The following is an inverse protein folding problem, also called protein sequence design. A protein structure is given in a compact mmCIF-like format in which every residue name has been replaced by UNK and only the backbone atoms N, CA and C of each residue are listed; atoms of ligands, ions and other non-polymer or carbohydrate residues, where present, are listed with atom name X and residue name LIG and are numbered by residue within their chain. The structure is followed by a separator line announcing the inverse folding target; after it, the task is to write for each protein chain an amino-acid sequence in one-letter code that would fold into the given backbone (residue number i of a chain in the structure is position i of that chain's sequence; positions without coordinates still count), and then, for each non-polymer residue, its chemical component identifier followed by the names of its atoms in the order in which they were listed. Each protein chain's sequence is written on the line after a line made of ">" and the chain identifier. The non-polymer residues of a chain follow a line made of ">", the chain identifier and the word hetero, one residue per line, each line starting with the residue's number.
data_IF_719095803523
#
_entry.id   IF_719095803523
#
_cell.length_a   1.000
_cell.length_b   1.000
_cell.length_c   1.000
_cell.angle_alpha   90.00
_cell.angle_beta   90.00
_cell.angle_gamma   90.00
#
_symmetry.space_group_name_H-M   'P 1'
#
loop_
_entity.id
_entity.type
_entity.pdbx_description
1 polymer ?
#
# COMPACT_ATOMS: atom_id res chain seq x y z
N UNK A 1 -16.94 -5.88 8.84
CA UNK A 1 -16.74 -4.76 9.33
C UNK A 1 -15.72 -4.08 7.92
N UNK A 2 -16.22 -3.09 6.68
CA UNK A 2 -15.01 -2.69 6.03
C UNK A 2 -13.88 -1.85 6.91
N UNK A 3 -13.10 -2.50 5.82
CA UNK A 3 -11.28 -1.51 5.70
C UNK A 3 -10.79 -1.44 4.41
N UNK A 4 -10.59 0.40 4.85
CA UNK A 4 -10.18 0.84 3.21
C UNK A 4 -8.74 0.54 3.39
N UNK A 5 -8.16 0.18 2.06
CA UNK A 5 -7.06 0.00 1.75
C UNK A 5 -6.00 0.77 0.85
N UNK A 6 -5.36 2.04 1.29
CA UNK A 6 -5.30 3.01 0.84
C UNK A 6 -3.53 3.48 0.97
N UNK A 7 -2.96 4.32 0.37
CA UNK A 7 -1.53 5.17 0.66
C UNK A 7 -1.74 6.27 0.23
N UNK A 8 -1.07 7.61 0.61
CA UNK A 8 -0.80 8.59 0.02
C UNK A 8 -0.11 8.49 -1.38
N UNK A 9 -0.55 9.46 -2.38
CA UNK A 9 -0.11 9.45 -3.68
C UNK A 9 1.33 10.47 -3.54
N UNK A 10 2.38 10.06 -2.85
CA UNK A 10 3.80 10.54 -2.62
C UNK A 10 5.05 10.31 -3.44
N UNK A 11 5.94 11.05 -3.69
CA UNK A 11 6.76 10.40 -4.70
C UNK A 11 7.73 9.00 -3.43
N UNK A 12 7.80 8.54 -2.92
CA UNK A 12 8.38 8.12 -1.55
C UNK A 12 7.19 6.91 -1.01
N UNK A 13 5.74 6.87 -1.63
CA UNK A 13 4.85 6.49 -0.95
C UNK A 13 4.21 5.13 -1.83
N UNK A 14 3.99 5.67 -3.64
CA UNK A 14 3.53 5.40 -4.64
C UNK A 14 4.15 5.77 -5.96
N UNK A 15 5.03 6.54 -6.10
CA UNK A 15 5.46 6.91 -6.95
C UNK A 15 4.67 8.09 -7.86
N UNK A 16 5.70 8.48 -9.08
CA UNK A 16 6.79 8.40 -8.89
C UNK A 16 7.74 9.05 -8.39
N UNK A 17 8.84 8.21 -7.87
CA UNK A 17 10.41 8.66 -7.43
C UNK A 17 11.13 9.05 -8.46
N UNK A 18 12.08 9.87 -8.66
CA UNK A 18 13.32 9.85 -9.49
C UNK A 18 14.46 10.05 -8.89
N UNK A 19 15.70 9.59 -9.07
CA UNK A 19 17.29 9.57 -8.59
C UNK A 19 17.89 9.44 -9.70
N UNK A 20 19.19 10.24 -9.38
CA UNK A 20 20.12 10.43 -10.60
C UNK A 20 21.88 9.68 -9.76
N UNK A 21 22.34 9.02 -10.28
CA UNK A 21 23.84 8.69 -9.45
C UNK A 21 24.53 9.12 -10.84
N UNK A 22 25.96 9.99 -10.86
CA UNK A 22 26.93 9.58 -11.62
C UNK A 22 28.06 9.07 -11.39
N UNK A 23 28.85 8.96 -12.03
CA UNK A 23 30.46 8.42 -11.81
C UNK A 23 31.06 8.45 -12.89
N UNK A 24 32.05 9.03 -13.46
CA UNK A 24 33.05 8.85 -14.43
C UNK A 24 32.35 9.39 -15.76
N UNK A 25 31.18 10.08 -15.90
CA UNK A 25 31.02 11.00 -16.75
C UNK A 25 30.13 10.17 -17.01
N UNK A 26 29.30 8.93 -16.78
CA UNK A 26 28.02 8.11 -17.09
C UNK A 26 27.34 8.96 -15.92
N UNK A 27 25.66 9.11 -16.05
CA UNK A 27 24.78 10.05 -15.56
C UNK A 27 23.99 8.57 -15.62
N UNK A 28 23.47 7.80 -14.36
CA UNK A 28 22.08 6.83 -14.50
C UNK A 28 21.50 7.47 -13.35
N UNK A 29 20.08 7.49 -14.30
CA UNK A 29 18.94 8.14 -14.16
C UNK A 29 17.69 6.72 -14.14
N UNK A 30 17.06 6.52 -12.60
CA UNK A 30 16.38 5.44 -12.47
C UNK A 30 14.97 6.14 -11.90
N UNK A 31 13.77 6.07 -12.18
CA UNK A 31 12.35 6.03 -11.69
C UNK A 31 11.82 4.81 -11.43
N UNK A 32 11.39 4.71 -10.19
CA UNK A 32 10.60 3.97 -9.70
C UNK A 32 8.64 4.56 -8.83
N UNK A 33 8.37 3.30 -9.33
CA UNK A 33 7.09 3.27 -9.29
C UNK A 33 5.71 1.97 -8.64
N UNK A 34 5.18 2.43 -7.70
CA UNK A 34 4.53 0.88 -7.22
C UNK A 34 3.86 0.60 -8.33
N UNK A 35 4.13 -0.77 -8.47
CA UNK A 35 3.16 -1.56 -9.35
C UNK A 35 2.07 -2.26 -8.70
N UNK A 36 2.50 -2.80 -7.32
CA UNK A 36 1.13 -3.45 -6.77
C UNK A 36 1.78 -3.34 -5.17
N UNK A 37 0.26 -3.04 -4.54
CA UNK A 37 0.55 -3.60 -2.88
C UNK A 37 -0.37 -4.97 -2.54
N UNK A 38 0.46 -5.81 -1.68
CA UNK A 38 -0.11 -6.73 -1.15
C UNK A 38 -0.72 -6.73 0.22
N UNK A 39 -1.90 -6.58 0.76
CA UNK A 39 -2.17 -6.72 1.82
C UNK A 39 -2.70 -8.27 2.86
N UNK A 40 -1.60 -8.46 3.48
CA UNK A 40 -2.21 -9.96 4.22
C UNK A 40 -2.82 -9.30 5.70
N UNK A 41 -4.17 -9.68 5.80
CA UNK A 41 -5.18 -9.02 6.88
C UNK A 41 -5.15 -9.27 8.97
N UNK A 42 -4.34 -10.21 8.53
CA UNK A 42 -4.38 -10.94 9.89
C UNK A 42 -5.26 -12.16 10.13
N UNK A 43 -6.14 -12.21 9.25
CA UNK A 43 -7.79 -13.16 9.06
C UNK A 43 -7.30 -14.15 8.41
N UNK A 44 -5.99 -14.45 7.78
CA UNK A 44 -5.54 -15.41 7.20
C UNK A 44 -5.67 -14.88 5.15
N UNK A 45 -6.89 -13.63 5.12
CA UNK A 45 -6.89 -13.13 3.66
C UNK A 45 -5.72 -12.37 3.40
N UNK A 46 -5.25 -12.55 1.73
CA UNK A 46 -4.78 -11.21 1.42
C UNK A 46 -5.35 -10.53 0.19
N UNK A 47 -5.22 -9.20 0.79
CA UNK A 47 -5.77 -8.67 -0.83
C UNK A 47 -4.49 -8.10 -1.68
N UNK A 48 -4.79 -7.76 -2.89
CA UNK A 48 -3.83 -6.87 -3.75
C UNK A 48 -4.55 -6.28 -4.71
N UNK A 49 -3.81 -4.86 -4.16
CA UNK A 49 -4.21 -3.85 -4.66
C UNK A 49 -3.13 -3.34 -5.98
N UNK A 50 -4.09 -2.72 -6.84
CA UNK A 50 -2.88 -2.58 -8.31
C UNK A 50 -3.22 -0.90 -8.77
N UNK A 51 -3.76 -0.10 -7.31
CA UNK A 51 -4.23 1.15 -6.99
C UNK A 51 -3.84 1.83 -5.71
N UNK A 52 -3.47 2.98 -5.62
CA UNK A 52 -3.27 3.71 -4.00
C UNK A 52 -4.16 3.47 -3.47
N UNK A 53 -5.58 3.31 -3.35
CA UNK A 53 -6.40 2.92 -2.99
C UNK A 53 -7.76 4.63 -2.86
N UNK A 54 -8.48 4.58 -2.16
CA UNK A 54 -9.77 5.47 -1.81
C UNK A 54 -9.49 5.47 -0.58
N UNK A 55 -8.86 6.80 0.25
CA UNK A 55 -9.49 7.41 1.84
C UNK A 55 -10.45 6.93 2.01
N UNK A 56 -10.16 6.82 3.35
CA UNK A 56 -11.55 6.26 4.19
C UNK A 56 -12.11 8.03 4.69
N UNK A 57 -14.00 8.36 4.37
CA UNK A 57 -14.28 9.39 4.89
C UNK A 57 -15.08 8.77 5.76
N UNK A 58 -15.55 9.52 6.88
CA UNK A 58 -16.45 9.20 7.92
C UNK A 58 -17.77 9.11 7.49
N UNK A 59 -18.06 10.00 6.92
CA UNK A 59 -19.65 10.05 5.87
C UNK A 59 -19.70 8.66 4.91
N UNK A 60 -18.60 7.83 4.75
CA UNK A 60 -18.83 6.79 3.73
C UNK A 60 -19.43 5.42 4.53
N UNK A 61 -19.20 5.66 5.97
CA UNK A 61 -19.90 4.73 6.71
C UNK A 61 -19.49 3.21 7.06
N UNK A 62 -20.58 2.48 6.95
CA UNK A 62 -20.24 0.86 6.69
C UNK A 62 -20.00 0.92 5.31
N UNK A 63 -19.98 1.35 4.42
CA UNK A 63 -19.80 1.52 2.91
C UNK A 63 -18.27 0.70 2.50
N UNK A 64 -18.19 -0.19 1.59
CA UNK A 64 -17.09 -0.97 1.10
C UNK A 64 -16.33 -0.14 0.66
N UNK A 65 -14.91 -0.10 0.30
CA UNK A 65 -13.99 0.63 -0.68
C UNK A 65 -14.08 0.67 -2.06
N UNK A 66 -14.44 1.57 -3.08
CA UNK A 66 -14.94 1.39 -4.21
C UNK A 66 -13.56 1.12 -4.78
N UNK A 67 -12.52 0.97 -4.59
CA UNK A 67 -11.10 0.35 -5.43
C UNK A 67 -10.54 -0.53 -4.34
N UNK A 68 -9.90 -0.73 -3.64
CA UNK A 68 -9.18 -1.08 -2.91
C UNK A 68 -9.41 -0.96 -1.32
N UNK A 69 -9.89 -2.87 -0.31
CA UNK A 69 -10.53 -2.53 0.65
C UNK A 69 -10.59 -4.13 0.62
N UNK A 70 -10.92 -4.73 2.15
CA UNK A 70 -10.89 -5.67 2.75
C UNK A 70 -12.66 -5.79 3.83
N UNK A 71 -12.92 -6.65 3.71
CA UNK A 71 -14.22 -7.06 5.06
C UNK A 71 -14.27 -8.22 6.22
N UNK A 72 -13.79 -8.02 7.32
CA UNK A 72 -13.84 -8.54 8.44
C UNK A 72 -14.63 -9.35 8.50
N UNK A 73 -15.28 -10.71 8.89
CA UNK A 73 -16.10 -11.32 8.99
C UNK A 73 -15.98 -11.50 10.85
N UNK A 74 -15.01 -11.52 11.27
CA UNK A 74 -15.39 -11.10 13.09
C UNK A 74 -14.75 -9.87 13.64
N UNK A 75 -15.22 -9.39 14.52
CA UNK A 75 -14.51 -8.27 15.29
C UNK A 75 -13.09 -8.85 15.59
N UNK A 76 -12.13 -8.18 16.10
CA UNK A 76 -10.97 -8.37 16.35
C UNK A 76 -11.01 -8.81 17.62
N UNK A 77 -11.55 -8.35 18.78
CA UNK A 77 -11.85 -8.75 19.85
C UNK A 77 -12.26 -10.01 20.25
N UNK A 78 -12.66 -11.05 19.21
CA UNK A 78 -13.40 -12.22 19.35
C UNK A 78 -11.99 -13.18 19.00
N UNK A 79 -10.99 -12.43 18.58
CA UNK A 79 -9.65 -13.04 18.30
C UNK A 79 -8.19 -12.62 19.59
N UNK A 80 -7.09 -12.05 19.09
CA UNK A 80 -5.95 -11.38 20.38
C UNK A 80 -6.73 -10.11 20.49
N UNK A 81 -7.44 -9.59 19.88
CA UNK A 81 -7.72 -7.91 20.36
C UNK A 81 -7.76 -7.22 19.12
N UNK A 82 -6.80 -7.60 18.04
CA UNK A 82 -6.44 -6.50 17.11
C UNK A 82 -5.76 -7.81 15.56
N UNK A 83 -6.37 -6.48 14.80
CA UNK A 83 -5.74 -7.92 13.40
C UNK A 83 -4.36 -7.47 12.52
N UNK A 84 -3.24 -8.02 12.43
CA UNK A 84 -1.82 -8.18 12.05
C UNK A 84 -2.09 -7.50 10.56
N UNK A 85 -2.04 -6.67 10.25
CA UNK A 85 -2.28 -6.35 8.41
C UNK A 85 -0.30 -6.11 8.28
N UNK A 86 0.03 -6.62 7.51
CA UNK A 86 1.10 -6.28 6.52
C UNK A 86 1.19 -5.49 5.30
N UNK A 87 1.48 -4.72 4.58
CA UNK A 87 1.36 -4.50 3.51
C UNK A 87 2.63 -4.56 2.62
N UNK A 88 3.27 -5.09 1.87
CA UNK A 88 3.91 -5.61 1.12
C UNK A 88 3.72 -4.65 -0.30
N UNK A 89 4.69 -3.37 -0.54
CA UNK A 89 4.42 -3.13 -1.60
C UNK A 89 6.10 -3.31 -2.65
N UNK A 90 5.56 -3.52 -3.79
CA UNK A 90 6.02 -4.15 -5.08
C UNK A 90 6.32 -2.65 -5.92
N UNK A 91 7.61 -2.43 -5.99
CA UNK A 91 8.26 -1.00 -7.05
C UNK A 91 8.51 -1.47 -8.01
N UNK A 92 8.32 -0.85 -9.28
CA UNK A 92 9.06 -1.36 -10.59
C UNK A 92 9.53 -0.25 -10.75
N UNK A 93 10.95 -0.41 -11.14
CA UNK A 93 12.67 0.72 -11.22
C UNK A 93 12.97 0.75 -12.44
N UNK A 94 12.72 1.98 -13.50
CA UNK A 94 12.73 1.61 -15.38
C UNK A 94 14.14 3.01 -14.95
N UNK A 95 15.64 2.21 -15.68
CA UNK A 95 16.24 3.26 -15.27
C UNK A 95 17.25 3.29 -16.46
N UNK A 96 17.68 4.82 -16.86
CA UNK A 96 18.52 4.88 -18.23
C UNK A 96 20.13 5.29 -17.79
N UNK A 97 20.72 5.27 -18.59
CA UNK A 97 22.50 5.73 -18.90
C UNK A 97 22.22 6.30 -19.44
N UNK A 98 23.52 7.60 -19.60
CA UNK A 98 23.63 8.64 -20.65
C UNK A 98 24.19 7.98 -21.57
N UNK A 99 24.85 6.64 -21.51
CA UNK A 99 25.89 5.94 -22.45
C UNK A 99 24.62 5.17 -23.69
N UNK A 100 23.12 5.04 -23.46
CA UNK A 100 22.39 4.72 -24.04
C UNK A 100 22.10 3.05 -23.06
N UNK A 101 22.64 2.74 -22.15
CA UNK A 101 22.42 1.25 -21.77
C UNK A 101 20.55 1.60 -20.71
N UNK A 102 19.94 0.78 -20.47
CA UNK A 102 18.39 1.05 -20.23
C UNK A 102 18.01 -0.61 -19.48
N UNK A 103 17.31 -0.19 -18.40
CA UNK A 103 16.87 -2.14 -17.76
C UNK A 103 15.36 -1.07 -16.71
N UNK A 104 15.14 -2.64 -16.12
CA UNK A 104 14.26 -2.60 -15.23
C UNK A 104 14.69 -3.17 -14.10
N UNK A 105 14.52 -3.18 -13.12
CA UNK A 105 14.50 -3.57 -11.87
C UNK A 105 13.57 -3.61 -11.12
N UNK A 106 13.12 -4.74 -10.25
CA UNK A 106 12.10 -4.54 -8.74
C UNK A 106 12.43 -4.65 -7.74
N UNK A 107 11.83 -3.79 -6.57
CA UNK A 107 11.97 -3.79 -5.09
C UNK A 107 10.84 -3.89 -4.54
N UNK A 108 10.72 -4.63 -3.13
CA UNK A 108 9.99 -4.71 -2.38
C UNK A 108 9.85 -3.61 -1.04
N UNK A 109 8.86 -3.37 -0.93
CA UNK A 109 9.16 -2.81 0.66
C UNK A 109 7.97 -3.27 1.64
N UNK A 110 7.86 -3.52 3.06
CA UNK A 110 7.01 -4.03 3.54
C UNK A 110 6.62 -2.93 4.63
N UNK A 111 5.66 -2.89 5.28
CA UNK A 111 4.99 -2.17 6.85
C UNK A 111 4.31 -2.87 7.25
N UNK A 112 3.89 -2.72 8.61
CA UNK A 112 2.98 -3.26 9.21
C UNK A 112 2.37 -2.54 10.16
N UNK A 113 0.61 -2.82 10.63
CA UNK A 113 0.25 -2.08 11.61
C UNK A 113 -0.81 -3.30 12.13
N UNK A 114 -1.11 -3.03 13.43
CA UNK A 114 -2.17 -3.47 14.33
C UNK A 114 -3.09 -2.97 14.19
N UNK A 115 -4.24 -3.55 13.55
CA UNK A 115 -6.07 -2.76 14.01
C UNK A 115 -7.03 -3.10 14.79
N UNK A 116 -7.44 -2.31 15.15
CA UNK A 116 -9.29 -3.00 16.29
C UNK A 116 -9.90 -2.85 15.32
N UNK A 117 -10.53 -3.69 15.04
CA UNK A 117 -11.73 -4.04 14.66
C UNK A 117 -12.66 -4.09 15.33
N UNK A 118 -13.66 -2.86 15.28
CA UNK A 118 -14.89 -3.25 16.37
C UNK A 118 -16.13 -3.43 15.94
N UNK A 119 -17.11 -4.05 16.05
CA UNK A 119 -18.77 -3.54 15.63
C UNK A 119 -18.50 -2.13 15.38
N UNK A 120 -19.02 -1.19 14.68
CA UNK A 120 -19.44 -0.09 14.78
C UNK A 120 -20.35 0.05 16.13
N UNK A 121 -19.93 0.64 17.08
CA UNK A 121 -20.36 1.10 18.52
C UNK A 121 -20.86 2.87 17.72
N UNK A 122 -22.40 2.73 17.07
CA UNK A 122 -22.71 4.10 17.47
C UNK A 122 -22.82 4.37 19.08
N UNK A 123 -21.77 5.17 19.37
CA UNK A 123 -22.18 6.32 20.86
C UNK A 123 -22.52 7.82 20.43
N UNK A 124 -23.96 7.27 20.14
CA UNK A 124 -24.33 9.14 20.33
C UNK A 124 -24.60 9.06 21.11
N UNK A 125 -23.85 10.78 21.86
CA UNK A 125 -24.55 11.33 22.83
C UNK A 125 -25.01 12.85 22.22
#
# INVERSE_FOLDING_TARGET
>A
MPVYLWTERGPETYGPNVASASAGGITVTATAKVARIVWQMGDGKTVTCTTPGTPYKASYGTKSSPDCGHRYAKPSTAGSGTYHVVATSTWTIDWQATTGQAGQMSQTRQSAVDIRVGELQAVGS
#
